data_IF_697623972526
#
_entry.id   IF_697623972526
#
_cell.length_a   1.000
_cell.length_b   1.000
_cell.length_c   1.000
_cell.angle_alpha   90.00
_cell.angle_beta   90.00
_cell.angle_gamma   90.00
#
_symmetry.space_group_name_H-M   'P 1'
#
loop_
_entity.id
_entity.type
_entity.pdbx_description
1 polymer ?
#
# COMPACT_ATOMS: atom_id res chain seq x y z
N UNK A 1 -1.51 26.67 -17.22
CA UNK A 1 -1.01 24.93 -18.00
C UNK A 1 -0.51 24.64 -17.18
N UNK A 2 1.15 24.96 -17.65
CA UNK A 2 2.34 23.97 -16.50
C UNK A 2 2.25 24.48 -14.86
N UNK A 3 0.96 25.58 -14.28
CA UNK A 3 1.32 25.38 -12.85
C UNK A 3 0.11 24.88 -12.60
N UNK A 4 -1.03 24.38 -13.23
CA UNK A 4 -2.16 23.69 -12.43
C UNK A 4 -1.75 21.94 -13.05
N UNK A 5 -0.44 21.79 -13.61
CA UNK A 5 -0.18 20.63 -13.75
C UNK A 5 0.90 20.58 -12.54
N UNK A 6 1.44 21.06 -12.07
CA UNK A 6 2.15 20.72 -10.97
C UNK A 6 2.19 21.33 -9.65
N UNK A 7 0.38 22.11 -9.60
CA UNK A 7 -0.42 21.97 -8.82
C UNK A 7 -1.30 20.22 -8.53
N UNK A 8 -1.67 20.06 -9.66
CA UNK A 8 -2.01 18.42 -9.60
C UNK A 8 -1.35 17.62 -9.22
N UNK A 9 -0.07 17.23 -9.81
CA UNK A 9 1.15 16.94 -8.93
C UNK A 9 1.95 17.01 -7.76
N UNK A 10 1.28 18.20 -7.46
CA UNK A 10 2.04 17.90 -5.64
C UNK A 10 0.78 17.70 -4.46
N UNK A 11 -1.03 17.54 -5.44
CA UNK A 11 -1.87 17.18 -4.95
C UNK A 11 -1.64 15.70 -4.99
N UNK A 12 -1.45 14.92 -5.87
CA UNK A 12 -1.01 13.37 -5.97
C UNK A 12 -0.25 13.22 -4.76
N UNK A 13 0.94 13.63 -4.78
CA UNK A 13 1.71 13.07 -3.94
C UNK A 13 1.43 13.58 -2.22
N UNK A 14 0.76 14.16 -2.39
CA UNK A 14 0.30 14.74 -1.08
C UNK A 14 -0.77 13.99 -0.52
N UNK A 15 -1.91 13.42 -1.24
CA UNK A 15 -2.39 12.26 -1.39
C UNK A 15 -1.95 10.72 -0.61
N UNK A 16 -0.50 10.64 -1.76
CA UNK A 16 -0.44 9.24 -1.88
C UNK A 16 0.52 9.07 -0.06
N UNK A 17 1.41 9.84 0.01
CA UNK A 17 2.04 10.30 1.37
C UNK A 17 0.84 10.08 2.36
N UNK A 18 -0.34 10.84 2.36
CA UNK A 18 -1.15 10.81 3.46
C UNK A 18 -1.62 9.34 3.95
N UNK A 19 -2.57 8.55 2.53
CA UNK A 19 -2.84 7.10 2.12
C UNK A 19 -1.95 6.15 3.33
N UNK A 20 -0.55 6.46 2.59
CA UNK A 20 0.43 5.58 2.99
C UNK A 20 0.96 5.80 4.56
N UNK A 21 0.98 6.78 5.26
CA UNK A 21 0.42 7.09 6.28
C UNK A 21 -0.26 6.57 7.38
N UNK A 22 -1.66 6.39 6.80
CA UNK A 22 -2.97 6.87 7.42
C UNK A 22 -2.84 5.01 7.27
N UNK A 23 -2.20 4.00 6.61
CA UNK A 23 -1.85 2.70 6.32
C UNK A 23 -0.82 2.24 7.15
N UNK A 24 0.14 2.98 7.82
CA UNK A 24 1.16 2.64 8.54
C UNK A 24 0.84 3.16 9.86
N UNK A 25 0.05 4.05 10.63
CA UNK A 25 -0.44 4.29 11.52
C UNK A 25 -1.68 3.53 12.49
N UNK A 26 -2.79 2.72 11.47
CA UNK A 26 -3.86 1.21 11.09
C UNK A 26 -2.60 0.53 11.56
N UNK A 27 -1.52 -0.59 10.88
CA UNK A 27 -0.89 -1.07 11.43
C UNK A 27 -0.50 -1.47 12.56
N UNK A 28 0.40 0.28 13.16
CA UNK A 28 1.22 0.07 14.38
C UNK A 28 -0.48 0.29 15.31
N UNK A 29 -1.59 0.91 15.10
CA UNK A 29 -2.38 0.95 15.99
C UNK A 29 -2.88 -0.82 16.52
N UNK A 30 -2.93 -1.19 15.02
CA UNK A 30 -3.56 -2.70 15.41
C UNK A 30 -2.06 -3.84 16.25
N UNK A 31 -0.92 -3.34 15.63
CA UNK A 31 -0.20 -4.43 16.34
C UNK A 31 0.21 -3.64 17.65
N UNK A 32 -0.23 -2.72 18.39
CA UNK A 32 -0.27 -2.29 19.77
C UNK A 32 -1.58 -2.37 20.44
N UNK A 33 -2.89 -3.35 20.08
CA UNK A 33 -3.66 -4.05 20.45
C UNK A 33 -3.77 -5.46 20.34
N UNK A 34 -2.28 -6.01 19.95
CA UNK A 34 -1.96 -6.98 20.10
C UNK A 34 -2.26 -8.13 18.87
N UNK A 35 -2.78 -7.49 17.80
CA UNK A 35 -2.89 -7.86 16.28
C UNK A 35 -1.76 -8.48 16.01
N UNK A 36 -1.43 -9.54 14.81
CA UNK A 36 -0.44 -9.51 14.04
C UNK A 36 -0.98 -9.98 12.54
N UNK A 37 -0.08 -8.76 12.05
CA UNK A 37 -0.31 -8.85 10.67
C UNK A 37 0.72 -9.93 9.70
N UNK A 38 -0.48 -10.51 9.00
CA UNK A 38 -0.15 -11.52 7.81
C UNK A 38 -0.47 -11.39 6.63
N UNK A 39 0.51 -11.61 5.43
CA UNK A 39 0.00 -11.94 4.18
C UNK A 39 0.39 -13.04 3.68
N UNK A 40 0.43 -13.72 2.00
CA UNK A 40 0.84 -14.63 1.62
C UNK A 40 -1.05 -15.54 1.38
N UNK A 41 -1.07 -16.13 0.95
CA UNK A 41 -2.06 -16.81 0.52
C UNK A 41 -1.79 -17.89 -0.83
N UNK A 42 -2.73 -18.17 -1.66
CA UNK A 42 -2.64 -19.47 -2.41
C UNK A 42 -1.23 -19.42 -3.65
N UNK A 43 -0.31 -20.10 -3.56
CA UNK A 43 1.02 -20.46 -4.57
C UNK A 43 0.07 -21.06 -5.65
N UNK A 44 -0.04 -20.99 -6.98
CA UNK A 44 -0.63 -21.95 -7.80
C UNK A 44 -1.82 -22.35 -7.44
N UNK A 45 -1.96 -23.84 -7.91
CA UNK A 45 -3.37 -24.63 -7.95
C UNK A 45 -3.16 -25.14 -5.94
N UNK A 46 -2.57 -25.71 -5.74
CA UNK A 46 -2.78 -26.44 -4.31
C UNK A 46 -2.03 -25.83 -3.20
N UNK A 47 -0.80 -24.74 -3.68
CA UNK A 47 0.08 -24.26 -2.71
C UNK A 47 -0.47 -23.03 -2.13
N UNK A 48 -0.36 -22.90 -1.33
CA UNK A 48 -0.41 -21.60 -0.16
C UNK A 48 0.94 -21.31 1.05
N UNK A 49 0.77 -19.97 1.50
CA UNK A 49 1.72 -19.71 2.82
C UNK A 49 1.04 -18.45 3.66
N UNK A 50 1.53 -18.49 4.48
CA UNK A 50 1.39 -17.66 5.65
C UNK A 50 2.28 -17.08 6.03
N UNK A 51 2.79 -15.16 6.22
CA UNK A 51 3.69 -14.59 5.76
C UNK A 51 3.71 -13.79 6.83
N UNK A 52 4.03 -13.30 7.98
CA UNK A 52 4.44 -12.26 8.66
C UNK A 52 5.16 -11.11 7.82
N UNK A 53 3.83 -10.16 7.34
CA UNK A 53 4.34 -8.86 6.82
C UNK A 53 5.33 -8.14 7.25
N UNK A 54 5.62 -7.71 8.36
CA UNK A 54 6.82 -7.05 9.28
C UNK A 54 8.14 -7.36 9.33
N UNK A 55 8.52 -9.23 9.36
CA UNK A 55 9.47 -9.55 9.29
C UNK A 55 9.83 -10.35 7.74
N UNK A 56 8.66 -10.44 6.78
CA UNK A 56 8.96 -11.26 5.69
C UNK A 56 8.87 -12.86 6.20
N UNK A 57 8.91 -13.48 7.62
CA UNK A 57 9.19 -14.61 8.23
C UNK A 57 7.74 -15.73 7.56
N UNK A 58 8.21 -16.54 6.72
CA UNK A 58 7.18 -17.72 6.91
C UNK A 58 6.32 -18.97 7.94
N UNK A 59 5.17 -18.15 8.07
CA UNK A 59 4.98 -18.90 9.14
C UNK A 59 4.44 -20.53 9.03
N UNK A 60 3.64 -20.55 8.63
CA UNK A 60 3.28 -21.82 7.25
C UNK A 60 3.21 -21.79 5.67
N UNK A 61 3.31 -22.74 5.68
CA UNK A 61 3.35 -23.14 4.45
C UNK A 61 3.07 -24.86 3.77
N UNK A 62 2.16 -25.17 2.86
CA UNK A 62 1.78 -26.04 1.86
C UNK A 62 1.23 -26.16 0.30
N UNK A 63 0.84 -27.99 0.81
CA UNK A 63 0.16 -27.54 -1.12
C UNK A 63 -0.83 -28.34 -0.78
N UNK A 64 -2.16 -28.61 0.39
CA UNK A 64 -2.68 -29.24 0.40
C UNK A 64 -4.41 -28.39 0.33
N UNK A 65 -3.78 -27.24 -0.04
CA UNK A 65 -4.80 -26.14 -0.45
C UNK A 65 -5.44 -25.70 0.62
N UNK A 66 -6.56 -24.88 0.66
CA UNK A 66 -7.77 -24.29 1.37
C UNK A 66 -8.04 -24.93 2.63
N UNK A 67 -8.03 -26.31 2.87
CA UNK A 67 -8.52 -27.19 4.21
C UNK A 67 -7.10 -27.18 5.06
N UNK A 68 -6.20 -27.28 4.50
CA UNK A 68 -4.83 -27.01 4.82
C UNK A 68 -4.11 -26.02 5.46
N UNK A 69 -4.75 -25.14 4.80
CA UNK A 69 -4.09 -23.42 5.19
C UNK A 69 -5.60 -22.94 6.24
N UNK A 70 -6.52 -22.83 5.84
CA UNK A 70 -7.35 -22.80 7.58
C UNK A 70 -7.43 -23.87 8.50
N UNK A 71 -6.88 -24.91 8.54
CA UNK A 71 -6.51 -25.58 9.52
C UNK A 71 -4.98 -25.32 10.27
N UNK A 72 -4.13 -24.56 9.82
CA UNK A 72 -2.52 -24.06 9.98
C UNK A 72 -2.64 -22.50 10.58
N UNK A 73 -3.66 -22.03 9.67
CA UNK A 73 -4.26 -20.69 10.33
C UNK A 73 -4.97 -20.53 11.79
N UNK A 74 -5.49 -21.37 11.79
CA UNK A 74 -6.00 -21.76 13.03
C UNK A 74 -5.49 -22.60 13.94
N UNK A 75 -4.44 -22.63 14.13
CA UNK A 75 -3.79 -23.30 14.91
C UNK A 75 -2.66 -22.72 15.29
N UNK A 76 -1.98 -21.83 14.51
CA UNK A 76 -1.08 -20.48 14.60
C UNK A 76 -1.62 -19.29 15.09
N UNK A 77 -3.15 -19.36 14.98
CA UNK A 77 -3.75 -18.09 15.61
C UNK A 77 -5.07 -18.59 16.19
N UNK A 78 -5.55 -18.88 17.47
CA UNK A 78 -6.34 -19.45 18.30
C UNK A 78 -7.25 -18.43 18.67
N UNK A 79 -6.46 -16.99 19.34
CA UNK A 79 -7.15 -16.07 19.58
C UNK A 79 -7.58 -15.17 18.78
N UNK A 80 -7.54 -15.59 17.31
CA UNK A 80 -8.15 -14.65 16.30
C UNK A 80 -7.50 -13.26 16.27
N UNK A 81 -6.47 -13.31 16.67
CA UNK A 81 -4.91 -11.86 16.37
C UNK A 81 -4.94 -11.96 14.67
N UNK A 82 -4.59 -12.53 13.88
CA UNK A 82 -4.09 -12.12 12.73
C UNK A 82 -5.42 -11.55 11.59
N UNK A 83 -4.72 -10.92 10.99
CA UNK A 83 -5.16 -9.41 10.31
C UNK A 83 -4.31 -9.74 9.28
N UNK A 84 -5.33 -9.84 8.16
CA UNK A 84 -4.58 -9.93 6.89
C UNK A 84 -4.13 -8.13 5.84
N UNK A 85 -2.98 -8.27 5.36
CA UNK A 85 -2.81 -6.81 4.86
C UNK A 85 -3.51 -6.40 4.14
N UNK A 86 -4.25 -7.14 2.99
CA UNK A 86 -5.04 -6.84 2.03
C UNK A 86 -5.62 -6.21 2.56
N UNK A 87 -6.70 -6.74 3.56
CA UNK A 87 -7.94 -6.36 4.24
C UNK A 87 -7.70 -5.17 5.25
N UNK A 88 -6.53 -4.41 5.49
CA UNK A 88 -5.86 -3.30 5.46
C UNK A 88 -6.01 -2.23 4.50
N UNK A 89 -5.42 -2.47 3.84
CA UNK A 89 -5.72 -2.02 2.49
C UNK A 89 -6.93 -1.84 1.68
N UNK A 90 -7.72 -2.86 1.55
CA UNK A 90 -9.27 -3.00 1.34
C UNK A 90 -10.51 -2.16 1.90
N UNK A 91 -9.77 -1.25 3.48
CA UNK A 91 -10.61 -0.43 4.50
C UNK A 91 -9.99 1.18 4.11
N UNK A 92 -8.92 1.43 3.37
CA UNK A 92 -8.54 2.47 3.16
C UNK A 92 -9.83 2.98 1.73
N UNK A 93 -10.19 4.33 2.13
CA UNK A 93 -10.85 4.92 1.18
C UNK A 93 -9.80 5.78 0.10
N UNK A 94 -9.92 5.17 -1.33
CA UNK A 94 -8.72 5.97 -2.15
C UNK A 94 -9.21 7.27 -2.12
N UNK A 95 -8.73 8.27 -1.78
CA UNK A 95 -8.96 9.55 -2.33
C UNK A 95 -8.21 10.32 -3.38
N UNK A 96 -9.44 10.06 -4.65
CA UNK A 96 -9.21 10.78 -5.88
C UNK A 96 -9.05 12.04 -5.95
N UNK A 97 -7.64 12.33 -6.61
CA UNK A 97 -7.17 13.63 -6.80
C UNK A 97 -7.82 14.30 -7.77
N UNK A 98 -8.51 15.18 -7.60
CA UNK A 98 -9.32 15.98 -8.69
C UNK A 98 -8.76 17.40 -9.28
N UNK A 99 -8.18 17.95 -9.85
CA UNK A 99 -7.98 19.45 -10.02
C UNK A 99 -8.40 20.03 -10.75
N UNK A 100 -9.57 21.00 -10.69
CA UNK A 100 -10.71 21.99 -11.55
C UNK A 100 -10.17 22.41 -12.52
N UNK A 101 -9.97 22.14 -13.99
CA UNK A 101 -9.70 22.90 -15.32
C UNK A 101 -9.21 21.70 -15.94
N UNK A 102 -8.35 20.68 -15.10
CA UNK A 102 -7.33 19.50 -15.93
C UNK A 102 -8.47 18.64 -16.11
N UNK A 103 -8.23 18.16 -17.41
CA UNK A 103 -9.29 17.02 -17.66
C UNK A 103 -9.14 15.43 -17.33
N UNK A 104 -9.70 15.06 -16.77
CA UNK A 104 -9.62 13.39 -15.98
C UNK A 104 -8.38 12.48 -16.77
N UNK A 105 -8.52 11.90 -17.98
CA UNK A 105 -7.30 11.39 -18.41
C UNK A 105 -6.26 12.04 -18.85
N UNK A 106 -6.35 13.08 -18.63
CA UNK A 106 -4.80 13.83 -18.52
C UNK A 106 -4.16 13.98 -16.92
N UNK A 107 -5.16 13.99 -16.25
CA UNK A 107 -5.22 13.67 -14.83
C UNK A 107 -4.29 12.34 -14.21
N UNK A 108 -5.14 11.39 -14.89
CA UNK A 108 -5.16 9.96 -14.94
C UNK A 108 -3.67 9.48 -14.87
N UNK A 109 -3.18 9.91 -16.19
CA UNK A 109 -1.91 9.95 -16.92
C UNK A 109 -0.78 10.31 -16.07
N UNK A 110 -0.87 12.03 -15.40
CA UNK A 110 -0.14 12.58 -14.47
C UNK A 110 0.13 11.67 -13.06
N UNK A 111 -0.96 11.44 -12.87
CA UNK A 111 -1.23 10.50 -11.24
C UNK A 111 0.27 8.89 -11.84
N UNK A 112 -0.33 8.42 -12.61
CA UNK A 112 0.69 7.60 -12.88
C UNK A 112 2.00 7.42 -13.33
N UNK A 113 2.12 8.66 -14.00
CA UNK A 113 3.69 8.96 -14.02
C UNK A 113 4.03 9.63 -13.10
N UNK A 114 3.41 10.57 -12.14
CA UNK A 114 4.14 10.93 -10.96
C UNK A 114 4.65 10.00 -9.81
N UNK A 115 3.75 8.89 -9.61
CA UNK A 115 4.00 7.48 -9.04
C UNK A 115 5.27 7.03 -9.42
N UNK A 116 5.28 6.72 -10.67
CA UNK A 116 6.71 5.88 -10.97
C UNK A 116 7.65 6.24 -11.82
N UNK A 117 7.43 7.41 -12.12
CA UNK A 117 9.07 8.74 -12.55
C UNK A 117 10.06 8.62 -11.16
N UNK A 118 10.85 8.55 -11.85
CA UNK A 118 12.20 9.00 -11.04
C UNK A 118 12.14 10.44 -10.37
N UNK A 119 12.33 10.25 -8.68
CA UNK A 119 11.73 11.01 -8.25
C UNK A 119 12.94 12.79 -8.43
N UNK A 120 14.21 12.77 -9.04
CA UNK A 120 14.82 13.44 -9.39
C UNK A 120 13.62 14.52 -10.42
N UNK A 121 13.07 14.02 -11.37
CA UNK A 121 12.54 14.05 -12.81
C UNK A 121 11.23 15.63 -12.15
N UNK A 122 10.57 14.61 -11.50
CA UNK A 122 9.28 14.86 -10.77
C UNK A 122 9.56 16.03 -9.99
N UNK A 123 10.79 16.01 -8.91
CA UNK A 123 11.10 17.12 -7.81
C UNK A 123 11.60 18.33 -8.71
N UNK A 124 12.19 18.32 -10.13
CA UNK A 124 12.49 19.31 -10.85
C UNK A 124 11.30 19.85 -11.58
N UNK A 125 10.32 19.29 -11.99
CA UNK A 125 9.37 19.48 -12.57
C UNK A 125 8.37 20.61 -11.34
N UNK A 126 8.23 20.02 -10.54
CA UNK A 126 7.53 20.82 -9.24
C UNK A 126 8.51 21.34 -8.27
N UNK A 127 9.56 21.67 -8.64
CA UNK A 127 10.57 22.59 -7.56
C UNK A 127 10.63 22.55 -5.98
N UNK A 128 10.75 20.85 -5.87
CA UNK A 128 10.40 20.04 -4.70
C UNK A 128 11.66 20.13 -4.04
N UNK A 129 12.31 19.68 -3.37
CA UNK A 129 13.63 18.66 -2.84
C UNK A 129 13.23 17.30 -3.31
N UNK A 130 14.32 16.64 -4.00
CA UNK A 130 14.27 15.22 -3.99
C UNK A 130 13.76 13.93 -3.12
N UNK A 131 14.69 14.58 -2.16
CA UNK A 131 13.61 13.76 -0.44
C UNK A 131 12.97 13.76 -0.25
N UNK A 132 12.18 14.74 -0.52
CA UNK A 132 10.68 14.87 0.10
C UNK A 132 10.00 14.14 -1.30
N UNK A 133 10.13 14.29 -2.71
CA UNK A 133 9.54 13.41 -3.85
C UNK A 133 9.84 11.92 -3.13
N UNK A 134 10.51 11.30 -2.94
CA UNK A 134 10.86 10.01 -2.72
C UNK A 134 9.91 9.68 -1.54
N UNK A 135 10.35 10.23 -0.36
CA UNK A 135 9.39 9.95 0.54
C UNK A 135 7.86 9.83 0.01
N UNK A 136 7.21 10.86 -0.28
CA UNK A 136 6.30 11.35 -0.79
C UNK A 136 5.49 10.39 -1.99
N UNK A 137 6.23 9.28 -2.63
CA UNK A 137 6.09 8.24 -4.10
C UNK A 137 6.28 7.29 -3.24
N UNK A 138 7.22 6.93 -2.14
CA UNK A 138 6.78 5.59 -1.08
C UNK A 138 5.60 4.71 -1.32
N UNK A 139 5.83 3.43 -1.73
CA UNK A 139 5.14 2.61 -1.73
C UNK A 139 5.03 1.98 0.21
N UNK A 140 3.74 1.11 0.67
CA UNK A 140 3.94 0.64 2.04
C UNK A 140 4.47 -0.72 2.57
#
# INVERSE_FOLDING_TARGET
MSDLLKEHVQSVLEANFASVNQTRRRIEDLEAQGHRIITGGQIGEDGWDIIDWRTSEILAAGDGGLPEYEAAAADLDPDDKFIHHDRILEDEDLEYVSTPGLPDGLANAVEDWVLTADADEVAEFIGWPVEKVEEYQAED
#
